data_IF_045473231048
#
_entry.id   IF_045473231048
#
_cell.length_a   1.000
_cell.length_b   1.000
_cell.length_c   1.000
_cell.angle_alpha   90.00
_cell.angle_beta   90.00
_cell.angle_gamma   90.00
#
_symmetry.space_group_name_H-M   'P 1'
#
loop_
_entity.id
_entity.type
_entity.pdbx_description
1 polymer ?
#
# COMPACT_ATOMS: atom_id res chain seq x y z
N UNK A 1 15.32 -25.67 33.53
CA UNK A 1 14.10 -24.63 32.98
C UNK A 1 14.35 -24.29 31.31
N UNK A 2 15.55 -24.08 31.12
CA UNK A 2 15.54 -23.57 30.32
C UNK A 2 14.86 -24.00 28.37
N UNK A 3 14.37 -25.20 28.35
CA UNK A 3 14.05 -25.70 27.65
C UNK A 3 12.47 -25.26 27.03
N UNK A 4 11.22 -25.40 28.14
CA UNK A 4 10.30 -24.86 28.34
C UNK A 4 9.65 -23.42 27.54
N UNK A 5 11.17 -22.63 27.66
CA UNK A 5 11.11 -21.78 27.12
C UNK A 5 10.98 -21.20 25.29
N UNK A 6 11.96 -22.17 24.84
CA UNK A 6 12.02 -22.30 23.53
C UNK A 6 10.72 -22.54 22.92
N UNK A 7 10.55 -23.76 23.26
CA UNK A 7 8.98 -24.36 23.19
C UNK A 7 8.35 -23.55 22.53
N UNK A 8 7.79 -22.63 23.82
CA UNK A 8 6.65 -21.59 23.54
C UNK A 8 7.02 -20.68 22.38
N UNK A 9 8.32 -20.44 22.12
CA UNK A 9 8.19 -19.08 21.17
C UNK A 9 8.27 -20.02 20.04
N UNK A 10 8.31 -21.18 19.84
CA UNK A 10 8.47 -21.82 18.57
C UNK A 10 6.89 -22.07 17.83
N UNK A 11 6.21 -22.51 19.39
CA UNK A 11 4.24 -22.83 18.80
C UNK A 11 3.93 -21.56 18.75
N UNK A 12 4.14 -20.13 19.25
CA UNK A 12 3.79 -18.66 18.56
C UNK A 12 4.08 -18.30 17.32
N UNK A 13 5.24 -19.03 17.18
CA UNK A 13 5.49 -18.34 15.74
C UNK A 13 4.87 -18.97 14.43
N UNK A 14 4.84 -20.34 14.81
CA UNK A 14 3.54 -20.79 13.84
C UNK A 14 2.46 -20.71 14.14
N UNK A 15 1.75 -20.30 15.14
CA UNK A 15 0.75 -19.64 15.08
C UNK A 15 0.48 -18.42 14.11
N UNK A 16 0.99 -17.70 14.29
CA UNK A 16 1.25 -16.12 13.46
C UNK A 16 1.42 -16.52 12.23
N UNK A 17 2.61 -17.28 11.78
CA UNK A 17 2.46 -17.68 10.17
C UNK A 17 1.37 -18.02 9.94
N UNK A 18 0.36 -18.98 10.40
CA UNK A 18 -0.41 -19.23 9.86
C UNK A 18 -1.98 -18.61 10.01
N UNK A 19 -2.08 -17.83 10.86
CA UNK A 19 -2.96 -16.55 11.01
C UNK A 19 -3.11 -15.15 10.09
N UNK A 20 -1.62 -14.92 9.68
CA UNK A 20 -1.19 -14.02 9.03
C UNK A 20 -1.36 -14.45 7.47
N UNK A 21 -0.78 -15.52 7.09
CA UNK A 21 -0.76 -16.12 5.86
C UNK A 21 -2.03 -15.86 5.30
N UNK A 22 -3.40 -16.37 6.27
CA UNK A 22 -4.86 -16.82 5.87
C UNK A 22 -5.08 -15.56 5.72
N UNK A 23 -4.62 -14.32 6.63
CA UNK A 23 -4.96 -12.74 6.27
C UNK A 23 -4.45 -12.10 4.49
N UNK A 24 -3.11 -12.69 4.50
CA UNK A 24 -2.81 -12.37 2.86
C UNK A 24 -4.06 -12.63 1.78
N UNK A 25 -4.05 -14.36 2.03
CA UNK A 25 -5.03 -14.99 1.00
C UNK A 25 -6.59 -14.11 0.81
N UNK A 26 -6.95 -13.95 2.00
CA UNK A 26 -8.59 -13.13 2.20
C UNK A 26 -8.40 -11.58 1.50
N UNK A 27 -7.05 -10.89 1.66
CA UNK A 27 -6.94 -9.73 2.00
C UNK A 27 -6.37 -9.27 0.06
N UNK A 28 -6.20 -10.95 -0.46
CA UNK A 28 -5.54 -10.87 -1.67
C UNK A 28 -7.64 -11.10 -2.51
N UNK A 29 -7.60 -12.28 -2.22
CA UNK A 29 -9.05 -12.56 -2.81
C UNK A 29 -10.03 -11.65 -2.86
N UNK A 30 -10.44 -10.76 -1.77
CA UNK A 30 -11.61 -9.95 -1.76
C UNK A 30 -11.12 -8.53 -2.61
N UNK A 31 -10.01 -8.60 -3.82
CA UNK A 31 -9.62 -7.29 -4.18
C UNK A 31 -9.44 -7.87 -5.71
N UNK A 32 -9.79 -9.30 -6.07
CA UNK A 32 -9.73 -9.71 -7.62
C UNK A 32 -10.80 -8.81 -8.14
N UNK A 33 -12.09 -8.71 -7.66
CA UNK A 33 -12.70 -8.26 -8.78
C UNK A 33 -12.39 -6.64 -9.53
N UNK A 34 -11.36 -6.08 -8.57
CA UNK A 34 -11.21 -4.67 -9.28
C UNK A 34 -10.36 -4.68 -10.73
N UNK A 35 -10.15 -6.11 -10.94
CA UNK A 35 -9.05 -5.99 -12.39
C UNK A 35 -10.45 -6.35 -13.28
N UNK A 36 -11.64 -6.48 -13.03
CA UNK A 36 -12.58 -6.45 -14.18
C UNK A 36 -14.00 -5.48 -13.85
N UNK A 37 -13.36 -4.55 -13.17
CA UNK A 37 -14.55 -3.53 -12.52
C UNK A 37 -14.85 -2.88 -13.60
N UNK A 38 -14.69 -2.33 -14.82
CA UNK A 38 -15.23 -2.03 -15.57
C UNK A 38 -16.19 -2.28 -16.19
N UNK A 39 -16.31 -3.87 -15.80
CA UNK A 39 -17.87 -4.80 -16.66
C UNK A 39 -18.76 -4.90 -15.57
N UNK A 40 -18.86 -4.65 -14.34
CA UNK A 40 -19.42 -4.70 -13.26
C UNK A 40 -20.91 -3.74 -13.20
N UNK A 41 -21.94 -4.25 -12.92
CA UNK A 41 -22.68 -3.47 -12.58
C UNK A 41 -22.96 -2.08 -11.46
N UNK A 42 -23.16 -1.42 -11.07
CA UNK A 42 -23.49 -0.73 -10.28
C UNK A 42 -23.55 -1.33 -8.62
N UNK A 43 -24.72 -2.85 -8.62
CA UNK A 43 -24.76 -3.43 -7.56
C UNK A 43 -24.17 -4.14 -7.17
N UNK A 44 -23.34 -5.14 -8.21
CA UNK A 44 -22.05 -5.49 -8.00
C UNK A 44 -20.73 -4.61 -7.54
N UNK A 45 -20.81 -3.70 -7.61
CA UNK A 45 -19.56 -2.96 -7.08
C UNK A 45 -19.29 -2.71 -5.41
N UNK A 46 -21.11 -2.35 -5.24
CA UNK A 46 -21.00 -2.06 -3.95
C UNK A 46 -21.00 -3.51 -3.29
N UNK A 47 -21.81 -4.11 -3.15
CA UNK A 47 -21.36 -5.48 -2.87
C UNK A 47 -20.08 -6.19 -2.54
N UNK A 48 -19.40 -6.25 -3.41
CA UNK A 48 -17.90 -6.66 -3.56
C UNK A 48 -17.17 -5.10 -2.49
N UNK A 49 -17.21 -4.00 -2.81
CA UNK A 49 -17.15 -2.89 -1.89
C UNK A 49 -17.12 -3.20 -0.06
N UNK A 50 -18.07 -3.61 0.15
CA UNK A 50 -18.82 -3.54 1.07
C UNK A 50 -18.12 -5.02 1.70
N UNK A 51 -17.60 -6.36 1.08
CA UNK A 51 -17.17 -7.33 1.67
C UNK A 51 -15.52 -7.12 1.90
N UNK A 52 -15.27 -6.25 1.14
CA UNK A 52 -13.95 -5.59 0.63
C UNK A 52 -14.04 -4.81 2.02
N UNK A 53 -14.42 -4.31 2.50
CA UNK A 53 -14.21 -3.11 3.72
C UNK A 53 -14.72 -3.80 5.08
N UNK A 54 -15.68 -5.16 4.76
CA UNK A 54 -15.43 -6.39 5.94
C UNK A 54 -14.33 -6.68 6.49
N UNK A 55 -13.69 -7.34 5.33
CA UNK A 55 -12.28 -8.20 5.68
C UNK A 55 -11.50 -7.15 6.08
N UNK A 56 -11.53 -6.41 5.28
CA UNK A 56 -10.40 -5.46 5.90
C UNK A 56 -10.01 -4.56 7.07
N UNK A 57 -11.54 -4.36 7.76
CA UNK A 57 -11.89 -4.00 9.19
C UNK A 57 -11.40 -5.55 10.15
N UNK A 58 -11.66 -6.81 9.44
CA UNK A 58 -11.40 -7.90 10.93
C UNK A 58 -10.12 -8.07 10.75
N UNK A 59 -9.05 -8.14 9.31
CA UNK A 59 -7.63 -7.84 8.73
C UNK A 59 -6.84 -6.93 9.85
N UNK A 60 -7.43 -6.17 10.16
CA UNK A 60 -7.03 -4.79 11.12
C UNK A 60 -6.85 -5.39 12.44
N UNK A 61 -8.22 -5.37 13.22
CA UNK A 61 -8.17 -6.31 14.27
C UNK A 61 -7.07 -6.79 14.80
N UNK A 62 -7.09 -8.06 14.00
CA UNK A 62 -6.06 -9.04 14.56
C UNK A 62 -4.66 -8.54 14.26
N UNK A 63 -4.17 -7.84 13.09
CA UNK A 63 -2.53 -7.36 12.76
C UNK A 63 -2.67 -6.36 13.76
N UNK A 64 -3.23 -5.35 14.03
CA UNK A 64 -3.19 -4.09 14.92
C UNK A 64 -3.18 -4.77 16.44
N UNK A 65 -4.01 -6.01 16.86
CA UNK A 65 -3.58 -6.26 18.11
C UNK A 65 -2.21 -7.17 18.70
N UNK A 66 -2.31 -7.81 17.46
CA UNK A 66 -0.27 -8.41 17.24
C UNK A 66 0.49 -7.30 17.32
N UNK A 67 0.44 -6.23 16.31
CA UNK A 67 1.41 -5.03 16.48
C UNK A 67 1.03 -4.40 18.33
N UNK A 68 0.08 -4.01 18.61
CA UNK A 68 0.20 -3.39 19.64
C UNK A 68 0.57 -3.67 21.04
N UNK A 69 0.60 -5.46 20.93
CA UNK A 69 0.86 -6.36 22.02
C UNK A 69 2.08 -6.77 22.17
N UNK A 70 2.42 -6.99 21.00
CA UNK A 70 3.92 -7.77 20.50
C UNK A 70 5.20 -7.01 19.62
N UNK A 71 4.39 -6.22 19.23
CA UNK A 71 5.38 -5.63 18.17
C UNK A 71 5.19 -6.57 17.23
N UNK A 72 6.30 -5.91 15.87
CA UNK A 72 6.43 -6.99 14.60
C UNK A 72 7.20 -8.47 15.03
N UNK A 73 6.49 -9.30 15.11
CA UNK A 73 6.80 -10.74 15.27
C UNK A 73 7.78 -11.05 14.29
N UNK A 74 9.04 -12.42 15.22
CA UNK A 74 10.00 -12.42 14.51
C UNK A 74 9.79 -13.78 13.95
N UNK A 75 10.82 -14.30 12.80
CA UNK A 75 10.74 -15.35 12.29
C UNK A 75 9.12 -16.04 11.78
N UNK A 76 8.49 -14.63 11.29
CA UNK A 76 7.65 -14.55 10.23
C UNK A 76 8.24 -15.32 8.60
N UNK A 77 7.18 -16.06 8.08
CA UNK A 77 7.34 -16.07 6.29
C UNK A 77 7.38 -14.75 5.54
N UNK A 78 7.92 -14.75 4.83
CA UNK A 78 7.91 -13.88 3.51
C UNK A 78 5.92 -13.40 3.43
N UNK A 79 5.14 -14.45 3.29
CA UNK A 79 3.77 -14.41 2.86
C UNK A 79 3.19 -13.64 4.41
N UNK A 80 3.61 -13.89 5.84
CA UNK A 80 3.09 -13.35 6.95
C UNK A 80 3.65 -12.33 7.35
N UNK A 81 4.91 -11.49 6.61
CA UNK A 81 5.61 -10.46 6.88
C UNK A 81 4.60 -9.08 5.83
N UNK A 82 4.30 -10.07 4.68
CA UNK A 82 3.34 -9.45 3.47
C UNK A 82 2.28 -8.89 3.74
N UNK A 83 1.50 -9.77 4.71
CA UNK A 83 0.10 -10.00 4.96
C UNK A 83 0.02 -8.34 6.01
N UNK A 84 1.34 -8.60 6.70
CA UNK A 84 1.14 -7.50 7.85
C UNK A 84 0.95 -6.21 7.38
N UNK A 85 2.06 -5.92 6.33
CA UNK A 85 2.36 -4.79 5.55
C UNK A 85 1.24 -4.33 4.66
N UNK A 86 0.19 -5.06 3.98
CA UNK A 86 -0.52 -5.08 3.30
C UNK A 86 -1.99 -4.51 4.36
N UNK A 87 -2.33 -4.90 5.64
CA UNK A 87 -3.68 -4.53 6.63
C UNK A 87 -2.61 -2.94 6.78
N UNK A 88 -1.35 -2.81 6.82
CA UNK A 88 -1.35 -1.20 7.49
C UNK A 88 -1.19 -0.43 6.06
N UNK A 89 -0.83 -1.12 4.61
CA UNK A 89 -1.29 -0.13 3.56
C UNK A 89 -2.95 0.28 3.43
N UNK A 90 -3.44 -0.91 3.54
CA UNK A 90 -5.25 -0.88 3.31
C UNK A 90 -5.59 -0.13 4.17
N UNK A 91 -4.99 0.03 5.33
CA UNK A 91 -5.90 0.80 6.46
C UNK A 91 -6.12 2.62 6.14
N UNK A 92 -6.52 2.93 7.18
CA UNK A 92 -7.06 4.31 7.40
C UNK A 92 -5.54 5.54 7.55
N UNK A 93 -5.75 6.82 6.97
CA UNK A 93 -4.79 7.45 7.18
C UNK A 93 -3.76 7.51 8.97
N UNK A 94 -4.46 7.30 9.77
CA UNK A 94 -4.32 7.56 11.60
C UNK A 94 -3.33 6.02 11.73
N UNK A 95 -3.59 4.71 11.39
CA UNK A 95 -2.99 3.88 11.02
C UNK A 95 -1.68 3.57 10.62
N UNK A 96 -1.92 4.21 8.82
CA UNK A 96 -0.70 4.50 8.38
C UNK A 96 0.58 5.17 9.08
N UNK A 97 0.14 6.35 9.13
CA UNK A 97 1.46 6.91 10.43
C UNK A 97 1.25 6.15 11.59
N UNK A 98 0.59 5.55 12.61
CA UNK A 98 1.19 4.74 13.64
C UNK A 98 1.93 3.93 13.41
N UNK A 99 1.99 3.36 12.28
CA UNK A 99 3.23 2.19 12.53
C UNK A 99 3.95 2.21 10.95
N UNK A 100 3.69 3.64 10.60
CA UNK A 100 5.12 4.09 9.09
C UNK A 100 6.70 3.87 9.97
N UNK A 101 7.19 4.29 10.87
CA UNK A 101 8.07 3.80 11.55
C UNK A 101 9.02 2.44 11.91
N UNK A 102 7.52 1.72 11.70
CA UNK A 102 7.76 0.14 12.26
C UNK A 102 8.31 -0.34 11.03
N UNK A 103 7.21 0.01 10.45
CA UNK A 103 7.34 -0.31 8.56
C UNK A 103 9.30 0.00 7.97
N UNK A 104 9.49 0.92 8.39
CA UNK A 104 10.56 1.60 7.62
C UNK A 104 11.76 1.02 8.53
N UNK A 105 11.86 0.33 9.46
CA UNK A 105 12.86 -0.21 10.39
C UNK A 105 12.71 -1.93 9.75
N UNK A 106 11.55 -2.26 9.68
CA UNK A 106 11.46 -3.30 8.52
C UNK A 106 12.12 -3.59 7.47
N UNK A 107 12.03 -2.61 6.99
CA UNK A 107 12.52 -2.49 5.50
C UNK A 107 14.27 -2.10 5.69
N UNK A 108 14.39 -1.59 6.24
CA UNK A 108 15.89 -1.29 6.91
C UNK A 108 16.65 -2.86 7.57
N UNK A 109 15.87 -3.65 7.75
CA UNK A 109 15.93 -4.81 8.14
C UNK A 109 16.18 -6.01 7.19
N UNK A 110 16.21 -5.43 5.85
CA UNK A 110 15.43 -6.37 4.70
C UNK A 110 14.53 -7.27 5.05
N UNK A 111 13.29 -7.29 5.75
CA UNK A 111 12.12 -8.19 6.32
C UNK A 111 11.01 -7.71 5.27
N UNK A 112 10.79 -6.39 4.68
CA UNK A 112 10.72 -5.99 3.52
C UNK A 112 11.23 -5.33 2.54
N UNK A 113 10.84 -5.27 1.57
CA UNK A 113 11.49 -4.36 0.98
C UNK A 113 11.48 -2.64 0.77
N UNK A 114 12.05 -2.27 0.54
CA UNK A 114 12.25 -0.91 0.88
C UNK A 114 11.29 -0.02 0.11
N UNK A 115 11.06 -0.55 -1.28
CA UNK A 115 10.05 0.05 -1.89
C UNK A 115 8.66 -0.09 -1.31
N UNK A 116 8.24 -1.00 -0.29
CA UNK A 116 7.11 -1.02 0.37
C UNK A 116 7.27 0.17 1.42
N UNK A 117 8.18 0.43 1.98
CA UNK A 117 8.14 1.51 2.79
C UNK A 117 8.08 2.55 1.68
N UNK A 118 8.15 3.06 0.86
CA UNK A 118 8.32 4.04 0.00
C UNK A 118 6.82 4.02 -0.61
N UNK A 119 6.13 3.17 -0.38
CA UNK A 119 4.47 3.07 -1.25
C UNK A 119 3.78 3.70 0.17
N UNK A 120 3.91 3.07 1.09
CA UNK A 120 3.40 3.44 1.89
C UNK A 120 3.48 4.79 2.81
N UNK A 121 4.57 5.51 2.60
CA UNK A 121 5.50 6.91 2.98
C UNK A 121 4.64 7.76 2.15
N UNK A 122 4.43 7.55 0.42
CA UNK A 122 3.96 8.56 -0.45
C UNK A 122 2.40 8.08 -0.32
N UNK A 123 1.99 7.46 0.46
CA UNK A 123 0.69 7.28 0.33
C UNK A 123 0.19 7.96 1.44
N UNK A 124 0.56 7.86 2.57
CA UNK A 124 0.87 8.62 3.89
C UNK A 124 0.99 10.06 3.78
N UNK A 125 1.85 10.90 2.79
CA UNK A 125 2.20 12.19 2.21
C UNK A 125 0.68 12.73 1.81
N UNK A 126 0.32 12.18 0.76
CA UNK A 126 -0.76 12.54 -0.15
C UNK A 126 -1.98 12.58 0.45
N UNK A 127 -2.03 11.80 1.24
CA UNK A 127 -3.75 12.03 2.07
C UNK A 127 -3.33 12.89 3.01
N UNK A 128 -2.24 13.63 3.86
CA UNK A 128 -2.05 14.30 4.33
C UNK A 128 -1.99 16.03 3.77
N UNK A 129 -1.98 15.66 2.09
CA UNK A 129 -2.12 16.88 0.97
C UNK A 129 -0.74 17.14 0.63
N UNK A 130 0.44 16.59 1.88
CA UNK A 130 1.75 16.78 0.46
C UNK A 130 2.35 15.71 0.04
N UNK A 131 3.38 16.94 -0.86
CA UNK A 131 4.01 16.23 -1.79
C UNK A 131 5.06 15.15 -1.66
N UNK A 132 4.51 13.98 -2.06
CA UNK A 132 5.05 12.66 -2.40
C UNK A 132 6.71 12.78 -2.51
N UNK A 133 7.89 11.59 -2.00
CA UNK A 133 8.88 11.16 -2.32
C UNK A 133 9.43 10.89 -3.42
N UNK A 134 8.73 9.67 -3.29
CA UNK A 134 9.58 8.54 -4.62
C UNK A 134 8.28 7.93 -5.82
N UNK A 135 6.89 9.49 -6.30
CA UNK A 135 6.16 9.08 -6.71
C UNK A 135 5.71 7.91 -7.14
N UNK A 136 5.06 7.47 -6.10
CA UNK A 136 4.19 6.36 -6.17
C UNK A 136 2.97 6.00 -6.03
N UNK A 137 2.58 7.48 -6.17
CA UNK A 137 0.87 7.94 -5.89
C UNK A 137 0.28 8.03 -7.43
N UNK A 138 -0.85 8.01 -7.26
CA UNK A 138 -1.42 8.51 -8.92
C UNK A 138 -2.61 9.08 -8.10
N UNK A 139 -3.67 9.81 -8.74
CA UNK A 139 -5.26 10.31 -8.34
C UNK A 139 -5.88 11.05 -9.71
N UNK A 140 -7.03 10.31 -9.01
CA UNK A 140 -7.63 10.60 -10.34
C UNK A 140 -8.42 11.96 -10.04
N UNK A 141 -8.40 13.03 -11.51
CA UNK A 141 -8.80 14.20 -11.02
C UNK A 141 -9.39 14.91 -12.21
N UNK A 142 -10.67 15.70 -12.17
CA UNK A 142 -11.20 16.48 -13.33
C UNK A 142 -10.78 17.38 -13.84
N UNK A 143 -10.83 16.97 -15.00
CA UNK A 143 -9.58 17.81 -16.21
C UNK A 143 -10.30 18.78 -17.53
N UNK A 144 -10.18 20.03 -17.58
CA UNK A 144 -11.28 20.91 -18.60
C UNK A 144 -10.36 20.56 -20.41
N UNK A 145 -10.63 20.24 -21.13
CA UNK A 145 -10.24 19.63 -22.36
C UNK A 145 -11.19 20.05 -22.85
N UNK A 146 -10.60 21.94 -23.47
CA UNK A 146 -11.37 22.29 -24.50
C UNK A 146 -13.21 23.05 -23.57
N UNK A 147 -14.52 22.29 -24.03
CA UNK A 147 -15.39 23.06 -23.15
C UNK A 147 -15.92 21.35 -22.31
N UNK A 148 -15.25 20.30 -22.26
CA UNK A 148 -15.66 18.86 -22.10
C UNK A 148 -15.09 18.99 -20.23
N UNK A 149 -15.58 18.84 -19.55
CA UNK A 149 -14.79 17.99 -18.37
C UNK A 149 -14.54 16.37 -18.13
N UNK A 150 -13.60 15.91 -17.77
CA UNK A 150 -13.17 14.77 -18.41
C UNK A 150 -12.50 14.20 -16.73
N UNK A 151 -12.14 13.01 -16.85
CA UNK A 151 -11.59 12.39 -15.41
C UNK A 151 -10.25 12.31 -15.98
N UNK A 152 -9.23 12.56 -15.30
CA UNK A 152 -7.66 11.87 -15.68
C UNK A 152 -7.15 11.54 -14.71
N UNK A 153 -5.87 10.77 -14.82
CA UNK A 153 -5.13 10.08 -13.75
C UNK A 153 -3.94 11.01 -13.76
N UNK A 154 -3.66 11.41 -12.51
CA UNK A 154 -2.15 12.31 -12.69
C UNK A 154 -1.18 11.27 -11.60
N UNK A 155 0.06 11.55 -11.60
CA UNK A 155 0.89 11.36 -10.73
C UNK A 155 0.35 12.56 -10.18
N UNK A 156 0.60 12.34 -8.75
CA UNK A 156 0.44 13.14 -7.14
C UNK A 156 1.94 13.95 -7.39
N UNK A 157 1.61 15.28 -6.95
CA UNK A 157 3.09 16.51 -6.56
C UNK A 157 4.59 15.84 -6.18
N UNK A 158 5.23 15.75 -6.97
CA UNK A 158 6.74 14.91 -6.12
C UNK A 158 7.16 16.15 -5.66
N UNK A 159 8.26 16.25 -4.38
CA UNK A 159 8.72 17.21 -3.75
C UNK A 159 10.12 17.94 -4.84
N UNK A 160 10.55 16.86 -5.09
CA UNK A 160 11.60 16.79 -6.37
C UNK A 160 11.60 16.53 -7.77
N UNK A 161 11.37 16.73 -8.61
CA UNK A 161 11.02 16.08 -10.06
C UNK A 161 12.71 15.99 -10.31
N UNK A 162 13.80 16.73 -10.17
CA UNK A 162 14.97 16.64 -10.78
C UNK A 162 15.40 15.03 -10.23
N UNK A 163 15.62 15.45 -8.57
CA UNK A 163 16.13 13.73 -8.07
C UNK A 163 15.21 12.66 -7.95
N UNK A 164 14.32 12.78 -8.78
CA UNK A 164 13.05 11.12 -8.56
C UNK A 164 13.47 9.90 -8.98
N UNK A 165 14.52 10.03 -10.42
CA UNK A 165 14.96 8.53 -10.47
C UNK A 165 16.33 8.39 -9.62
N UNK A 166 17.25 9.35 -9.20
CA UNK A 166 17.73 9.04 -8.08
C UNK A 166 17.45 8.43 -6.75
N UNK A 167 15.86 9.05 -6.16
CA UNK A 167 15.59 8.73 -4.97
C UNK A 167 14.77 7.06 -5.42
N UNK A 168 14.29 6.66 -6.26
CA UNK A 168 13.20 5.67 -6.71
C UNK A 168 14.30 4.84 -6.29
N UNK A 169 15.47 4.72 -7.10
CA UNK A 169 16.85 3.63 -7.23
C UNK A 169 17.19 3.31 -6.15
N UNK A 170 17.32 4.20 -4.59
CA UNK A 170 17.62 4.08 -3.79
C UNK A 170 16.61 2.91 -2.75
N UNK A 171 15.31 2.87 -3.32
CA UNK A 171 14.52 1.99 -2.94
C UNK A 171 13.96 0.82 -3.51
N UNK A 172 15.02 0.98 -5.21
CA UNK A 172 14.49 -0.65 -6.03
C UNK A 172 13.46 -0.53 -6.28
N UNK A 173 12.79 1.10 -6.84
CA UNK A 173 11.78 1.29 -7.81
C UNK A 173 12.34 1.62 -8.98
N UNK A 174 11.87 1.53 -10.18
CA UNK A 174 12.32 1.59 -11.33
C UNK A 174 12.27 2.90 -11.90
N UNK A 175 12.72 3.53 -13.12
CA UNK A 175 12.81 5.05 -13.15
C UNK A 175 10.45 5.58 -13.69
N UNK A 176 10.98 6.95 -13.17
CA UNK A 176 9.32 6.91 -13.37
C UNK A 176 8.66 6.72 -14.94
N UNK A 177 9.62 7.52 -15.44
CA UNK A 177 9.18 6.69 -17.07
C UNK A 177 8.21 5.56 -17.18
N UNK A 178 9.38 4.48 -16.91
CA UNK A 178 8.74 3.06 -17.08
C UNK A 178 7.56 2.89 -16.15
N UNK A 179 7.69 3.72 -14.81
CA UNK A 179 6.63 3.32 -14.08
C UNK A 179 5.28 4.03 -14.30
N UNK A 180 5.11 5.17 -15.11
CA UNK A 180 4.30 5.55 -15.91
C UNK A 180 3.61 4.62 -16.84
N UNK A 181 4.19 4.58 -17.80
CA UNK A 181 4.11 3.56 -18.66
C UNK A 181 2.94 1.89 -18.32
N UNK A 182 4.11 1.56 -17.16
CA UNK A 182 3.85 0.06 -16.94
C UNK A 182 2.34 0.06 -15.99
N UNK A 183 1.94 1.23 -15.48
CA UNK A 183 1.08 1.54 -14.91
C UNK A 183 -0.11 2.23 -15.68
N UNK A 184 -0.02 2.98 -16.72
CA UNK A 184 -0.99 3.31 -17.23
C UNK A 184 -1.30 2.15 -18.20
N UNK A 185 -0.78 1.18 -18.85
CA UNK A 185 -0.57 -0.09 -19.98
C UNK A 185 -1.77 -0.84 -18.84
N UNK A 186 -1.31 -0.85 -17.70
CA UNK A 186 -2.41 -1.54 -16.59
C UNK A 186 -3.52 -1.51 -16.13
N UNK A 187 -3.74 -0.18 -16.58
CA UNK A 187 -5.21 0.45 -15.97
C UNK A 187 -5.82 0.77 -17.22
N UNK A 188 -5.04 0.51 -18.45
CA UNK A 188 -5.68 0.80 -19.77
C UNK A 188 -5.97 2.57 -19.85
N UNK A 189 -5.26 3.23 -18.86
CA UNK A 189 -5.56 5.10 -19.42
C UNK A 189 -4.34 5.40 -18.85
N UNK A 190 -3.93 6.73 -19.53
CA UNK A 190 -2.35 7.39 -19.55
C UNK A 190 -2.73 8.10 -17.95
N UNK A 191 -1.49 8.00 -17.46
CA UNK A 191 -1.53 8.53 -16.28
C UNK A 191 -0.37 9.58 -16.65
N UNK A 192 -1.09 10.79 -16.52
CA UNK A 192 -0.38 12.19 -17.00
C UNK A 192 1.15 12.66 -15.63
N UNK A 193 1.67 12.65 -15.71
CA UNK A 193 2.38 13.55 -15.04
C UNK A 193 2.63 15.22 -15.38
N UNK A 194 1.81 15.97 -14.85
CA UNK A 194 1.98 17.52 -14.78
C UNK A 194 3.27 18.09 -13.92
N UNK A 195 4.72 18.18 -14.42
CA UNK A 195 5.41 18.76 -13.42
C UNK A 195 4.74 20.43 -12.57
N UNK A 196 3.77 21.12 -13.74
CA UNK A 196 3.44 22.59 -13.24
C UNK A 196 2.53 22.40 -11.97
N UNK A 197 1.89 21.29 -11.95
CA UNK A 197 0.87 20.96 -10.81
C UNK A 197 1.63 20.87 -9.49
N UNK A 198 0.69 21.48 -8.57
CA UNK A 198 0.84 21.54 -6.85
C UNK A 198 0.26 20.74 -6.36
N UNK A 199 0.18 20.28 -4.68
CA UNK A 199 -1.12 19.34 -4.00
C UNK A 199 -1.80 20.63 -4.33
N UNK A 200 -2.32 21.85 -4.28
CA UNK A 200 -3.38 22.47 -4.33
C UNK A 200 -4.25 22.50 -5.58
N UNK A 201 -3.73 21.55 -6.39
CA UNK A 201 -4.77 21.37 -7.67
C UNK A 201 -5.04 20.66 -7.38
N UNK A 202 -5.59 19.59 -6.19
CA UNK A 202 -6.36 18.90 -6.37
C UNK A 202 -6.80 18.47 -4.90
#
# INVERSE_FOLDING_TARGET
>A
MALISIVTLLNGCKSYNHILENIYDKDQSVREWTVGMASLSADEIAEYSYEMARTDSLNQTTVFDILDKEGWPSHLSDKANRAIWLVIDHSDASNRIKYLDLVKVKAEEGVLSKSDYAILKDRTLMENGLAQIYGTQIKMAATVIGEDITMQLYLWPVTDATALDSLRNTVGLSPIEEYLKTSSDAVGHVIVWDRTKTVEDF
#
